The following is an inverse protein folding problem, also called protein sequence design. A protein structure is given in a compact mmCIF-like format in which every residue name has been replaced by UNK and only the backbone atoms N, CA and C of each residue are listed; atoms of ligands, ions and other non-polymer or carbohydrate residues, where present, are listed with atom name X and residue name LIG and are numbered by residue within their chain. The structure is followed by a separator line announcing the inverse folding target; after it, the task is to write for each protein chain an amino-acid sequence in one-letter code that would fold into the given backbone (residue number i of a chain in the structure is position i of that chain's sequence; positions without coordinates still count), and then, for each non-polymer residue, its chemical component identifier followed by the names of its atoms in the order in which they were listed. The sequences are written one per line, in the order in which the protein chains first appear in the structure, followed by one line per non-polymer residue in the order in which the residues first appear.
data_IF_804045920036
#
_entry.id   IF_804045920036
#
_cell.length_a   1.000
_cell.length_b   1.000
_cell.length_c   1.000
_cell.angle_alpha   90.00
_cell.angle_beta   90.00
_cell.angle_gamma   90.00
#
_symmetry.space_group_name_H-M   'P 1'
#
loop_
_entity.id
_entity.type
_entity.pdbx_description
1 polymer ?
#
# COMPACT_ATOMS: atom_id res chain seq x y z
N UNK A 1 -42.82 -26.88 29.90
CA UNK A 1 -43.57 -26.20 29.44
C UNK A 1 -42.81 -24.68 29.42
N UNK A 2 -42.69 -23.72 28.20
CA UNK A 2 -41.89 -22.67 28.47
C UNK A 2 -42.86 -21.66 29.06
N UNK A 3 -42.30 -20.65 29.77
CA UNK A 3 -42.91 -19.29 30.47
C UNK A 3 -42.72 -18.46 29.33
N UNK A 4 -43.51 -18.14 28.45
CA UNK A 4 -43.20 -16.69 27.79
C UNK A 4 -43.74 -15.51 28.71
N UNK A 5 -43.01 -14.93 27.94
CA UNK A 5 -43.24 -13.27 28.72
C UNK A 5 -44.46 -12.35 27.83
N UNK A 6 -45.19 -12.38 28.29
CA UNK A 6 -46.01 -11.09 27.96
C UNK A 6 -46.22 -9.99 28.71
N UNK A 7 -45.55 -8.58 27.90
CA UNK A 7 -45.19 -7.20 28.13
C UNK A 7 -46.96 -6.52 28.58
N UNK A 8 -47.15 -6.51 29.57
CA UNK A 8 -48.69 -5.92 29.71
C UNK A 8 -48.54 -4.86 31.03
N UNK A 9 -48.65 -4.09 30.52
CA UNK A 9 -48.37 -2.02 31.74
C UNK A 9 -49.46 -2.21 32.42
N UNK A 10 -50.26 -3.27 32.70
CA UNK A 10 -51.23 -2.51 33.84
C UNK A 10 -51.66 -3.88 34.48
N UNK A 11 -51.30 -3.58 35.80
CA UNK A 11 -52.51 -4.10 37.30
C UNK A 11 -53.13 -5.31 36.18
N UNK A 12 -52.91 -6.65 36.59
CA UNK A 12 -53.90 -8.12 36.56
C UNK A 12 -54.51 -7.87 37.89
N UNK A 13 -55.69 -7.36 38.38
CA UNK A 13 -56.27 -8.02 38.84
C UNK A 13 -56.95 -9.48 38.95
N UNK A 14 -56.57 -10.41 39.83
CA UNK A 14 -56.91 -11.81 40.23
C UNK A 14 -58.64 -11.84 40.11
N UNK A 15 -58.91 -12.31 39.16
CA UNK A 15 -60.05 -12.78 38.96
C UNK A 15 -59.97 -14.32 39.13
N UNK A 16 -60.54 -14.49 40.22
CA UNK A 16 -60.45 -16.35 40.66
C UNK A 16 -61.01 -17.13 40.15
N UNK A 17 -60.56 -18.22 39.29
CA UNK A 17 -60.77 -18.85 38.35
C UNK A 17 -60.87 -19.98 39.53
N UNK A 18 -61.80 -20.32 40.07
CA UNK A 18 -61.72 -21.50 41.40
C UNK A 18 -61.48 -23.24 41.11
N UNK A 19 -61.11 -23.15 39.91
CA UNK A 19 -60.51 -25.11 39.32
C UNK A 19 -59.53 -24.72 38.62
N UNK A 20 -58.74 -23.80 38.60
CA UNK A 20 -57.12 -24.32 38.14
C UNK A 20 -56.25 -24.26 39.35
N UNK A 21 -55.88 -24.90 39.91
CA UNK A 21 -54.90 -25.02 40.51
C UNK A 21 -53.45 -24.50 39.81
N UNK A 22 -53.25 -23.32 40.24
CA UNK A 22 -51.85 -22.58 39.26
C UNK A 22 -50.52 -23.26 39.96
N UNK A 23 -50.24 -24.32 39.28
CA UNK A 23 -48.97 -25.32 40.26
C UNK A 23 -48.10 -23.98 40.04
N UNK A 24 -47.76 -23.06 39.49
CA UNK A 24 -46.84 -21.95 38.99
C UNK A 24 -46.92 -21.40 38.17
N UNK A 25 -47.10 -19.51 38.04
CA UNK A 25 -46.29 -19.01 39.12
C UNK A 25 -47.92 -18.82 40.03
N UNK A 26 -47.18 -19.38 41.98
CA UNK A 26 -48.24 -19.07 42.80
C UNK A 26 -48.68 -17.47 43.20
N UNK A 27 -49.82 -17.40 43.69
CA UNK A 27 -50.21 -16.27 44.38
C UNK A 27 -49.64 -15.43 45.54
N UNK A 28 -49.05 -16.94 46.26
CA UNK A 28 -48.53 -16.31 47.08
C UNK A 28 -46.72 -17.19 47.55
N UNK A 29 -45.90 -16.85 46.86
CA UNK A 29 -45.16 -17.42 46.36
C UNK A 29 -43.94 -17.51 47.70
N UNK A 30 -44.52 -18.10 48.69
CA UNK A 30 -43.32 -17.54 49.89
C UNK A 30 -42.82 -19.46 50.29
N UNK A 31 -43.11 -19.71 49.54
CA UNK A 31 -42.23 -21.57 49.71
C UNK A 31 -41.00 -21.85 49.38
N UNK A 32 -40.16 -22.35 50.31
CA UNK A 32 -38.88 -22.65 49.66
C UNK A 32 -39.05 -23.80 48.30
N UNK A 33 -39.74 -24.49 48.10
CA UNK A 33 -39.93 -25.56 46.66
C UNK A 33 -40.23 -24.24 45.97
N UNK A 34 -40.98 -23.26 45.36
CA UNK A 34 -40.90 -22.42 44.31
C UNK A 34 -39.72 -21.92 44.18
N UNK A 35 -38.69 -21.19 44.92
CA UNK A 35 -37.83 -21.39 44.71
C UNK A 35 -36.20 -21.82 43.84
N UNK A 36 -36.78 -23.11 44.59
CA UNK A 36 -35.59 -24.83 44.02
C UNK A 36 -36.40 -24.83 42.94
N UNK A 37 -37.85 -24.35 42.51
CA UNK A 37 -38.38 -25.02 41.00
C UNK A 37 -37.57 -24.08 39.76
N UNK A 38 -37.90 -22.80 40.75
CA UNK A 38 -37.19 -21.47 39.63
C UNK A 38 -35.44 -21.48 39.23
N UNK A 39 -35.39 -21.78 40.00
CA UNK A 39 -33.40 -22.24 40.09
C UNK A 39 -33.18 -23.75 39.36
N UNK A 40 -33.81 -24.70 39.10
CA UNK A 40 -34.18 -25.49 38.51
C UNK A 40 -34.09 -25.26 36.37
N UNK A 41 -35.39 -24.42 36.79
CA UNK A 41 -35.92 -24.07 35.43
C UNK A 41 -35.10 -22.81 34.86
N UNK A 42 -34.25 -22.40 35.57
CA UNK A 42 -33.49 -21.07 35.45
C UNK A 42 -32.02 -22.32 34.55
N UNK A 43 -31.46 -22.94 35.80
CA UNK A 43 -30.37 -24.10 35.40
C UNK A 43 -31.00 -25.07 34.04
N UNK A 44 -32.18 -25.54 33.50
CA UNK A 44 -32.48 -26.26 32.47
C UNK A 44 -32.28 -25.48 31.28
N UNK A 45 -32.73 -23.72 30.71
CA UNK A 45 -33.04 -22.72 30.21
C UNK A 45 -31.44 -22.68 29.87
N UNK A 46 -30.44 -22.46 30.97
CA UNK A 46 -29.09 -22.11 30.31
C UNK A 46 -28.30 -23.78 29.92
N UNK A 47 -28.60 -24.80 29.93
CA UNK A 47 -27.87 -26.32 29.79
C UNK A 47 -28.33 -26.06 28.20
N UNK A 48 -29.74 -25.69 28.03
CA UNK A 48 -30.23 -25.78 26.69
C UNK A 48 -30.18 -24.80 25.52
N UNK A 49 -28.95 -23.61 25.99
CA UNK A 49 -28.33 -22.44 25.71
C UNK A 49 -26.97 -23.43 25.07
N UNK A 50 -26.41 -24.36 25.70
CA UNK A 50 -25.35 -25.06 25.75
C UNK A 50 -23.75 -24.21 25.65
N UNK A 51 -24.47 -23.30 26.86
CA UNK A 51 -22.98 -22.57 27.55
C UNK A 51 -21.93 -23.50 27.49
N UNK A 52 -22.22 -24.50 28.15
CA UNK A 52 -20.80 -25.27 28.68
C UNK A 52 -20.11 -25.90 27.24
N UNK A 53 -20.40 -25.72 25.88
CA UNK A 53 -19.95 -26.33 24.98
C UNK A 53 -19.20 -25.16 23.76
N UNK A 54 -18.09 -25.59 24.16
CA UNK A 54 -16.78 -24.88 23.73
C UNK A 54 -16.42 -24.77 22.20
N UNK A 55 -17.95 -25.60 21.54
CA UNK A 55 -18.10 -25.71 20.17
C UNK A 55 -19.23 -24.96 20.24
N UNK A 56 -19.23 -23.74 20.03
CA UNK A 56 -20.25 -22.78 19.38
C UNK A 56 -20.54 -22.83 18.32
N UNK A 57 -21.50 -23.51 17.39
CA UNK A 57 -21.81 -23.60 15.98
C UNK A 57 -21.88 -22.36 15.74
N UNK A 58 -20.73 -21.83 14.41
CA UNK A 58 -21.14 -20.77 14.13
C UNK A 58 -22.34 -20.39 12.69
N UNK A 59 -23.43 -19.64 13.75
CA UNK A 59 -24.67 -19.66 13.14
C UNK A 59 -24.88 -17.73 12.65
N UNK A 60 -23.93 -17.13 13.35
CA UNK A 60 -23.62 -15.93 12.79
C UNK A 60 -22.45 -15.61 11.62
N UNK A 61 -22.49 -14.39 11.17
CA UNK A 61 -21.13 -14.15 10.18
C UNK A 61 -20.34 -13.74 10.67
N UNK A 62 -20.10 -13.71 11.93
CA UNK A 62 -19.12 -13.14 12.50
C UNK A 62 -18.84 -14.41 13.96
N UNK A 63 -17.55 -14.77 14.99
CA UNK A 63 -17.47 -14.75 16.30
C UNK A 63 -18.36 -13.83 17.29
N UNK A 64 -17.83 -12.65 16.71
CA UNK A 64 -18.77 -11.38 16.72
C UNK A 64 -20.22 -11.67 17.68
N UNK A 65 -20.82 -11.78 16.70
CA UNK A 65 -22.15 -12.08 16.00
C UNK A 65 -22.55 -13.07 17.32
N UNK A 66 -22.16 -14.52 16.74
CA UNK A 66 -22.48 -15.06 18.17
C UNK A 66 -22.59 -15.48 19.47
N UNK A 67 -21.24 -14.43 19.56
CA UNK A 67 -21.02 -14.40 20.72
C UNK A 67 -22.26 -12.83 21.49
N UNK A 68 -22.37 -12.28 20.63
CA UNK A 68 -23.50 -11.28 21.04
C UNK A 68 -25.02 -11.40 21.30
N UNK A 69 -25.09 -12.70 20.14
CA UNK A 69 -26.61 -13.37 20.07
C UNK A 69 -26.81 -14.11 21.89
N UNK A 70 -25.70 -15.30 21.86
CA UNK A 70 -25.45 -16.28 23.22
C UNK A 70 -25.89 -15.17 24.37
N UNK A 71 -24.87 -13.80 24.51
CA UNK A 71 -25.14 -12.36 25.57
C UNK A 71 -26.53 -12.63 25.41
N UNK A 72 -27.35 -12.20 24.29
CA UNK A 72 -28.51 -11.55 24.48
C UNK A 72 -29.40 -12.62 24.97
N UNK A 73 -29.44 -14.15 24.45
CA UNK A 73 -30.00 -15.32 24.97
C UNK A 73 -29.79 -15.43 26.31
N UNK A 74 -29.17 -15.49 27.01
CA UNK A 74 -28.29 -15.58 28.86
C UNK A 74 -29.11 -14.52 29.18
N UNK A 75 -29.01 -13.11 29.00
CA UNK A 75 -29.60 -12.08 29.47
C UNK A 75 -31.11 -12.07 29.53
N UNK A 76 -32.20 -12.73 28.62
CA UNK A 76 -33.34 -12.91 28.59
C UNK A 76 -33.74 -13.81 29.69
N UNK A 77 -32.77 -15.01 29.73
CA UNK A 77 -33.43 -16.08 30.93
C UNK A 77 -32.96 -15.47 31.98
N UNK A 78 -31.86 -14.58 32.38
CA UNK A 78 -31.89 -13.36 33.48
C UNK A 78 -32.81 -12.88 34.03
N UNK A 79 -33.90 -12.27 32.81
CA UNK A 79 -34.79 -11.10 33.06
C UNK A 79 -35.97 -12.23 33.41
N UNK A 80 -36.04 -12.91 33.02
CA UNK A 80 -37.15 -13.81 33.46
C UNK A 80 -37.10 -14.16 35.16
N UNK A 81 -36.12 -14.52 35.69
CA UNK A 81 -35.46 -14.80 36.64
C UNK A 81 -36.22 -14.24 37.99
N UNK A 82 -35.32 -12.48 37.01
CA UNK A 82 -35.50 -11.17 37.80
C UNK A 82 -37.10 -10.87 38.16
N UNK A 83 -37.37 -11.09 36.98
CA UNK A 83 -38.77 -10.98 37.36
C UNK A 83 -39.61 -11.56 38.21
N UNK A 84 -39.34 -13.30 38.30
CA UNK A 84 -40.01 -14.03 39.30
C UNK A 84 -39.54 -13.42 40.49
N UNK A 85 -38.52 -13.20 40.78
CA UNK A 85 -37.49 -13.01 42.23
C UNK A 85 -38.49 -11.70 42.90
N UNK A 86 -38.26 -11.02 42.03
CA UNK A 86 -39.12 -9.63 42.03
C UNK A 86 -40.66 -9.43 42.40
N UNK A 87 -41.37 -10.21 42.25
CA UNK A 87 -42.53 -10.65 42.35
C UNK A 87 -43.06 -11.50 43.62
N UNK A 88 -41.91 -12.16 44.03
CA UNK A 88 -41.52 -13.15 45.32
C UNK A 88 -41.53 -12.13 46.13
N UNK A 89 -40.58 -11.59 46.01
CA UNK A 89 -39.94 -10.85 47.04
C UNK A 89 -40.46 -9.38 47.33
N UNK A 90 -41.63 -8.79 46.75
CA UNK A 90 -42.83 -8.20 47.02
C UNK A 90 -43.97 -8.56 47.61
N UNK A 91 -44.64 -9.69 47.62
CA UNK A 91 -45.88 -9.90 48.44
C UNK A 91 -45.13 -10.22 49.75
N UNK A 92 -44.22 -10.38 50.18
CA UNK A 92 -43.73 -10.14 51.58
C UNK A 92 -43.35 -8.77 52.05
N UNK A 93 -42.27 -8.36 51.03
CA UNK A 93 -42.00 -6.84 51.42
C UNK A 93 -41.81 -6.00 50.01
N UNK A 94 -42.59 -4.85 49.37
CA UNK A 94 -43.16 -4.25 48.46
C UNK A 94 -41.39 -3.49 48.23
N UNK A 95 -40.87 -3.13 49.11
CA UNK A 95 -39.75 -2.10 49.12
C UNK A 95 -38.41 -2.86 48.67
N UNK A 96 -38.18 -4.13 49.00
CA UNK A 96 -37.42 -4.84 48.81
C UNK A 96 -37.60 -5.50 47.54
N UNK A 97 -38.96 -5.44 46.67
CA UNK A 97 -38.63 -5.97 45.76
C UNK A 97 -38.71 -4.21 44.99
N UNK A 98 -39.25 -3.22 45.07
CA UNK A 98 -38.72 -2.17 44.21
C UNK A 98 -37.37 -2.00 44.37
N UNK A 99 -36.52 -2.39 45.59
CA UNK A 99 -34.77 -2.19 45.24
C UNK A 99 -34.95 -3.59 44.15
N UNK A 100 -35.15 -4.49 44.35
CA UNK A 100 -34.70 -5.43 43.18
C UNK A 100 -34.37 -5.41 42.02
N UNK A 101 -35.99 -4.37 41.49
CA UNK A 101 -36.18 -3.81 40.54
C UNK A 101 -35.73 -2.73 39.75
N UNK A 102 -34.49 -2.00 40.73
CA UNK A 102 -34.06 -1.27 40.46
C UNK A 102 -32.71 -1.27 40.29
N UNK A 103 -32.08 -2.38 41.40
CA UNK A 103 -31.03 -2.75 40.59
C UNK A 103 -31.23 -3.80 39.57
N UNK A 104 -32.12 -4.69 39.19
CA UNK A 104 -32.11 -5.01 37.65
C UNK A 104 -31.86 -4.03 36.36
N UNK A 105 -32.63 -3.20 36.82
CA UNK A 105 -32.67 -1.67 35.71
C UNK A 105 -31.56 -1.40 35.61
N UNK A 106 -30.38 -0.91 36.72
CA UNK A 106 -29.11 -0.63 36.39
C UNK A 106 -28.53 -1.62 35.80
N UNK A 107 -28.55 -2.92 36.17
CA UNK A 107 -27.34 -3.44 35.63
C UNK A 107 -27.81 -4.01 34.41
N UNK A 108 -29.36 -4.15 34.14
CA UNK A 108 -29.33 -4.31 32.62
C UNK A 108 -28.99 -3.19 31.79
N UNK A 109 -29.63 -1.56 32.43
CA UNK A 109 -28.79 -0.62 31.50
C UNK A 109 -26.97 -0.96 31.05
N UNK A 110 -26.41 -1.41 32.67
CA UNK A 110 -25.24 -1.81 32.26
C UNK A 110 -24.77 -2.90 31.31
N UNK A 111 -25.21 -3.70 31.17
CA UNK A 111 -25.00 -4.65 30.11
C UNK A 111 -25.59 -4.38 28.64
N UNK A 112 -26.88 -3.28 28.43
CA UNK A 112 -27.26 -3.30 27.39
C UNK A 112 -26.32 -2.37 26.43
N UNK A 113 -24.89 -1.94 27.51
CA UNK A 113 -23.53 -1.14 26.75
C UNK A 113 -23.31 -1.78 25.86
N UNK A 114 -22.44 -3.04 26.62
CA UNK A 114 -21.86 -4.22 26.41
C UNK A 114 -21.80 -4.36 24.76
N UNK A 115 -22.75 -4.52 24.30
CA UNK A 115 -23.41 -4.77 22.46
C UNK A 115 -22.76 -3.70 21.95
N UNK A 116 -23.65 -2.25 21.99
CA UNK A 116 -23.02 -1.25 21.37
C UNK A 116 -21.75 -1.49 21.40
N UNK A 117 -20.87 -1.21 22.32
CA UNK A 117 -19.49 -0.88 22.33
C UNK A 117 -18.59 -1.74 21.49
N UNK A 118 -19.06 -3.07 21.81
CA UNK A 118 -18.53 -4.53 20.89
C UNK A 118 -18.41 -4.09 19.27
N UNK A 119 -19.79 -3.81 19.01
CA UNK A 119 -19.54 -3.47 17.43
C UNK A 119 -19.25 -2.52 17.06
N UNK A 120 -19.32 -1.60 18.14
CA UNK A 120 -17.95 -0.05 17.09
C UNK A 120 -16.66 -0.71 17.22
N UNK A 121 -16.10 -0.71 18.50
CA UNK A 121 -14.58 -1.64 18.04
C UNK A 121 -14.07 -2.79 17.34
N UNK A 122 -15.66 -3.20 16.90
CA UNK A 122 -15.44 -4.11 15.37
C UNK A 122 -15.07 -3.15 14.51
N UNK A 123 -16.29 -2.27 14.26
CA UNK A 123 -16.44 -1.53 13.09
C UNK A 123 -14.93 -0.80 13.33
N UNK A 124 -14.63 0.19 14.01
CA UNK A 124 -13.12 0.21 14.11
C UNK A 124 -11.93 -0.44 13.75
N UNK A 125 -11.84 -1.40 13.89
CA UNK A 125 -11.16 -2.84 13.91
C UNK A 125 -11.21 -3.25 12.12
N UNK A 126 -12.35 -2.53 11.77
CA UNK A 126 -12.14 -3.31 9.94
C UNK A 126 -11.58 -1.94 9.47
N UNK A 127 -12.34 -0.76 10.01
CA UNK A 127 -11.53 0.30 8.91
C UNK A 127 -9.89 0.50 9.24
N UNK A 128 -9.61 0.13 10.42
CA UNK A 128 -8.30 -0.30 10.59
C UNK A 128 -7.72 -0.90 10.02
N UNK A 129 -8.05 -2.23 9.21
CA UNK A 129 -7.91 -3.54 8.65
C UNK A 129 -7.47 -2.65 7.04
N UNK A 130 -8.76 -1.62 6.78
CA UNK A 130 -8.48 -1.56 5.36
C UNK A 130 -7.41 0.13 5.13
N UNK A 131 -7.39 0.50 6.26
CA UNK A 131 -5.92 1.61 6.45
C UNK A 131 -4.84 0.46 5.94
N UNK A 132 -5.04 -0.23 6.78
CA UNK A 132 -3.48 -1.00 6.31
C UNK A 132 -3.25 -1.62 5.46
N UNK A 133 -4.17 -2.34 4.39
CA UNK A 133 -4.08 -2.79 3.24
C UNK A 133 -3.54 -1.58 2.52
N UNK A 134 -4.39 -0.41 2.37
CA UNK A 134 -3.91 0.53 1.99
C UNK A 134 -2.74 1.30 1.71
N UNK A 135 -2.19 1.67 2.89
CA UNK A 135 -0.83 2.03 3.04
C UNK A 135 0.22 0.79 2.70
N UNK A 136 0.10 -0.24 3.17
CA UNK A 136 0.72 -1.69 2.50
C UNK A 136 1.01 -1.63 0.88
N UNK A 137 -0.49 -1.32 0.22
CA UNK A 137 -0.05 -0.94 -1.65
C UNK A 137 0.57 -0.25 -1.87
N UNK A 138 0.25 1.17 -1.03
CA UNK A 138 1.16 2.30 -1.28
C UNK A 138 2.94 2.17 -0.90
N UNK A 139 2.80 2.09 -0.07
CA UNK A 139 4.55 1.13 0.10
C UNK A 139 5.22 0.39 -0.50
N UNK A 140 4.45 -0.72 -1.29
CA UNK A 140 4.91 -1.39 -2.16
C UNK A 140 5.10 -0.54 -3.63
N UNK A 141 4.19 0.13 -3.99
CA UNK A 141 4.16 0.98 -5.11
C UNK A 141 4.97 1.86 -4.97
N UNK A 142 5.66 2.46 -3.70
CA UNK A 142 6.67 3.51 -3.36
C UNK A 142 8.10 2.51 -3.74
N UNK A 143 8.05 1.62 -3.16
CA UNK A 143 9.47 0.45 -3.43
C UNK A 143 9.47 0.44 -4.92
N UNK A 144 9.01 0.07 -5.27
CA UNK A 144 8.56 -0.44 -7.00
C UNK A 144 9.38 0.75 -7.88
N UNK A 145 8.51 2.28 -7.40
CA UNK A 145 9.43 3.20 -8.49
C UNK A 145 10.59 3.70 -7.57
N UNK A 146 10.96 3.33 -6.77
CA UNK A 146 12.43 3.81 -6.01
C UNK A 146 13.45 2.72 -6.55
N UNK A 147 12.97 1.27 -7.29
CA UNK A 147 13.66 0.50 -8.11
C UNK A 147 13.73 0.76 -8.86
N UNK A 148 12.89 1.03 -9.78
CA UNK A 148 12.75 1.70 -10.93
C UNK A 148 13.70 2.68 -11.15
N UNK A 149 14.04 3.93 -10.15
CA UNK A 149 14.75 5.10 -10.32
C UNK A 149 16.36 4.44 -9.83
N UNK A 150 16.60 3.62 -9.18
CA UNK A 150 18.22 3.28 -9.03
C UNK A 150 18.26 2.75 -10.02
N UNK A 151 17.90 1.38 -10.63
CA UNK A 151 17.82 1.06 -11.97
C UNK A 151 18.74 2.10 -12.99
N UNK A 152 17.18 3.46 -13.26
CA UNK A 152 18.19 4.13 -14.04
C UNK A 152 18.96 5.15 -13.79
N UNK A 153 19.20 5.37 -12.69
CA UNK A 153 20.55 6.23 -12.38
C UNK A 153 21.34 5.12 -12.31
N UNK A 154 21.61 3.59 -12.02
CA UNK A 154 23.02 2.90 -12.34
C UNK A 154 23.50 3.12 -14.07
N UNK A 155 22.14 2.97 -14.86
CA UNK A 155 22.51 3.22 -16.13
C UNK A 155 22.94 4.12 -16.94
N UNK A 156 22.48 5.62 -16.16
CA UNK A 156 23.29 6.70 -16.46
C UNK A 156 24.23 6.64 -15.88
N UNK A 157 24.62 6.06 -14.71
CA UNK A 157 26.39 6.28 -14.32
C UNK A 157 27.41 5.52 -15.33
N UNK A 158 26.41 4.30 -15.96
CA UNK A 158 27.50 3.23 -16.68
C UNK A 158 27.54 4.02 -18.03
N UNK A 159 26.82 4.41 -18.68
CA UNK A 159 26.35 5.26 -19.90
C UNK A 159 27.35 6.77 -19.55
N UNK A 160 27.76 7.41 -18.73
CA UNK A 160 28.70 8.39 -18.48
C UNK A 160 29.80 8.30 -18.31
N UNK A 161 30.11 6.92 -17.85
CA UNK A 161 31.63 6.79 -17.57
C UNK A 161 32.35 6.32 -19.49
N UNK A 162 30.78 5.52 -19.77
CA UNK A 162 31.67 4.70 -21.11
C UNK A 162 31.64 6.19 -22.61
N UNK A 163 30.55 7.21 -21.70
CA UNK A 163 31.00 8.67 -23.03
C UNK A 163 32.15 9.33 -22.69
N UNK A 164 32.64 9.42 -21.26
CA UNK A 164 33.54 9.96 -20.81
C UNK A 164 34.93 9.50 -21.13
N UNK A 165 35.07 8.20 -21.08
CA UNK A 165 35.76 7.12 -21.78
C UNK A 165 36.40 7.67 -23.49
N UNK A 166 35.04 7.40 -23.98
CA UNK A 166 35.26 7.51 -25.67
C UNK A 166 35.37 9.19 -26.36
N UNK A 167 35.02 9.74 -25.20
CA UNK A 167 35.58 11.71 -25.22
C UNK A 167 37.15 11.66 -25.16
N UNK A 168 37.86 11.17 -24.40
CA UNK A 168 39.12 10.91 -23.93
C UNK A 168 39.69 10.35 -25.64
N UNK A 169 39.17 9.36 -25.52
CA UNK A 169 39.82 8.80 -26.63
C UNK A 169 39.82 9.48 -28.32
N UNK A 170 38.96 10.01 -28.34
CA UNK A 170 38.56 10.96 -29.23
C UNK A 170 39.55 12.21 -29.28
N UNK A 171 39.49 12.80 -27.89
CA UNK A 171 40.44 13.91 -27.63
C UNK A 171 42.15 13.45 -28.11
N UNK A 172 42.20 12.55 -27.74
CA UNK A 172 43.51 11.74 -27.70
C UNK A 172 43.79 11.71 -29.38
N UNK A 173 42.84 11.06 -30.27
CA UNK A 173 43.20 10.71 -31.55
C UNK A 173 43.28 11.66 -32.31
N UNK A 174 42.47 12.88 -32.02
CA UNK A 174 42.35 14.09 -32.20
C UNK A 174 43.48 15.15 -32.58
N UNK A 175 44.26 14.70 -31.09
CA UNK A 175 45.93 15.56 -30.82
C UNK A 175 46.69 14.57 -31.60
N UNK A 176 46.84 13.85 -31.84
CA UNK A 176 47.67 12.84 -32.44
C UNK A 176 47.48 13.46 -33.55
N UNK A 177 46.24 13.16 -34.73
CA UNK A 177 46.24 13.80 -36.11
C UNK A 177 46.58 14.82 -36.63
N UNK A 178 46.12 15.97 -35.46
CA UNK A 178 46.87 17.50 -35.62
C UNK A 178 47.75 17.39 -35.48
N UNK A 179 49.19 16.89 -35.03
CA UNK A 179 50.37 16.64 -35.12
C UNK A 179 51.28 15.89 -36.03
N UNK A 180 50.00 14.93 -36.54
CA UNK A 180 50.40 14.47 -38.30
C UNK A 180 50.16 15.05 -39.03
N UNK A 181 49.42 16.01 -38.91
CA UNK A 181 48.64 16.86 -40.19
C UNK A 181 49.92 18.56 -39.99
N UNK A 182 50.25 18.41 -38.98
CA UNK A 182 50.91 19.99 -38.78
C UNK A 182 52.72 19.73 -39.27
N UNK A 183 53.07 18.11 -39.11
CA UNK A 183 54.28 17.56 -40.03
C UNK A 183 54.04 17.73 -40.87
N UNK A 184 52.85 16.96 -41.53
CA UNK A 184 52.86 17.16 -42.83
C UNK A 184 53.10 18.42 -43.65
N UNK A 185 52.17 19.44 -43.03
CA UNK A 185 52.23 20.25 -44.10
C UNK A 185 53.27 21.50 -43.97
N UNK A 186 54.50 21.19 -42.40
CA UNK A 186 56.10 21.41 -42.76
C UNK A 186 56.50 20.97 -44.30
N UNK A 187 56.47 19.69 -44.10
CA UNK A 187 57.14 19.21 -45.05
C UNK A 187 56.73 19.39 -46.93
N UNK A 188 55.34 19.35 -46.74
CA UNK A 188 54.76 20.22 -48.00
C UNK A 188 55.37 21.77 -48.18
N UNK A 189 55.54 22.05 -47.25
CA UNK A 189 56.27 23.34 -47.33
C UNK A 189 57.29 23.61 -47.79
N UNK A 190 58.54 22.36 -47.47
CA UNK A 190 59.16 22.27 -47.60
C UNK A 190 59.58 21.60 -48.91
N UNK A 191 58.94 21.20 -49.60
CA UNK A 191 58.86 20.90 -50.87
C UNK A 191 58.60 21.65 -52.01
N UNK A 192 57.46 22.62 -51.46
CA UNK A 192 57.19 23.62 -52.73
C UNK A 192 58.37 24.84 -52.17
N UNK A 193 59.36 24.97 -51.25
CA UNK A 193 60.37 25.68 -51.74
C UNK A 193 61.28 25.17 -52.37
N UNK A 194 61.52 23.91 -52.72
CA UNK A 194 62.70 23.07 -53.15
C UNK A 194 62.20 23.12 -54.52
N UNK A 195 61.01 22.98 -54.76
CA UNK A 195 60.27 22.73 -56.29
C UNK A 195 60.49 24.12 -57.16
N UNK A 196 60.01 25.52 -56.13
CA UNK A 196 60.28 26.84 -56.51
C UNK A 196 61.61 27.38 -56.80
N UNK A 197 62.90 27.03 -55.94
CA UNK A 197 64.23 27.03 -56.06
C UNK A 197 64.07 26.07 -57.78
N UNK A 198 64.31 24.73 -58.08
CA UNK A 198 64.61 24.19 -59.32
C UNK A 198 63.87 24.67 -60.37
N UNK A 199 61.99 25.29 -59.83
CA UNK A 199 61.56 26.20 -61.28
C UNK A 199 62.58 27.55 -61.82
N UNK A 200 63.04 28.34 -60.63
CA UNK A 200 63.67 29.57 -61.29
C UNK A 200 64.70 29.21 -61.53
N UNK A 201 65.82 28.12 -61.36
CA UNK A 201 66.69 27.39 -61.84
C UNK A 201 66.85 26.97 -63.27
N UNK A 202 65.72 26.37 -63.30
CA UNK A 202 65.13 25.77 -65.00
C UNK A 202 64.89 26.99 -65.59
N UNK A 203 64.36 27.92 -65.25
CA UNK A 203 63.50 29.13 -66.13
C UNK A 203 64.63 29.63 -66.29
N UNK A 204 66.03 30.31 -65.32
CA UNK A 204 67.02 30.84 -65.56
C UNK A 204 67.87 30.07 -66.78
N UNK A 205 67.85 28.92 -66.72
CA UNK A 205 68.92 27.81 -68.06
C UNK A 205 68.04 28.19 -69.17
N UNK A 206 66.98 28.08 -69.13
CA UNK A 206 66.17 28.25 -70.76
C UNK A 206 66.30 29.84 -70.77
N UNK A 207 65.94 30.79 -70.69
CA UNK A 207 67.00 32.12 -71.15
C UNK A 207 67.70 31.78 -71.32
N UNK A 208 68.83 31.69 -70.71
CA UNK A 208 70.32 31.98 -71.27
C UNK A 208 70.25 30.92 -72.34
N UNK A 209 69.75 29.20 -72.71
CA UNK A 209 69.98 28.90 -73.78
C UNK A 209 69.15 29.46 -74.62
N UNK A 210 68.20 30.55 -74.75
CA UNK A 210 67.25 30.64 -75.51
C UNK A 210 68.18 32.01 -76.35
N UNK A 211 69.07 32.88 -75.45
CA UNK A 211 69.45 34.44 -75.50
C UNK A 211 71.14 33.67 -76.57
N UNK A 212 71.86 32.46 -75.75
CA UNK A 212 72.90 31.76 -76.89
C UNK A 212 72.39 31.03 -78.34
N UNK A 213 71.34 30.17 -78.38
CA UNK A 213 70.73 30.06 -79.61
C UNK A 213 70.47 31.66 -80.76
N UNK A 214 70.00 32.83 -79.79
CA UNK A 214 69.19 33.73 -80.36
C UNK A 214 70.70 34.40 -80.92
N UNK A 215 71.86 34.50 -80.84
CA UNK A 215 73.54 34.78 -80.32
C UNK A 215 74.06 33.93 -82.09
N UNK A 216 73.63 32.77 -81.93
CA UNK A 216 74.00 31.78 -82.61
C UNK A 216 73.00 31.87 -83.97
N UNK A 217 72.27 31.67 -84.06
CA UNK A 217 70.81 32.05 -85.37
C UNK A 217 71.57 33.47 -85.85
N UNK A 218 71.75 34.36 -85.26
CA UNK A 218 72.11 35.64 -85.87
C UNK A 218 73.69 36.00 -86.82
N UNK A 219 74.39 34.93 -85.87
CA UNK A 219 75.94 34.41 -86.25
C UNK A 219 76.18 33.92 -87.48
N UNK A 220 75.43 32.94 -87.70
CA UNK A 220 74.98 32.14 -89.03
C UNK A 220 74.42 32.60 -89.64
N UNK A 221 73.28 33.35 -89.71
CA UNK A 221 72.88 34.00 -90.78
C UNK A 221 73.76 35.22 -90.91
N UNK A 222 74.19 35.88 -90.32
CA UNK A 222 75.57 37.22 -90.84
C UNK A 222 76.35 36.07 -91.52
N UNK A 223 77.10 34.94 -91.67
CA UNK A 223 77.38 34.21 -92.42
C UNK A 223 76.93 33.97 -93.56
N UNK A 224 75.70 33.68 -93.62
CA UNK A 224 75.55 33.25 -94.51
C UNK A 224 75.22 34.13 -95.60
N UNK A 225 74.98 35.55 -94.99
CA UNK A 225 74.72 36.55 -95.74
C UNK A 225 76.25 37.08 -96.51
N UNK A 226 77.42 36.34 -95.83
CA UNK A 226 78.83 36.85 -96.67
C UNK A 226 79.02 35.93 -97.01
N UNK A 227 78.24 34.62 -97.60
CA UNK A 227 78.94 33.49 -98.62
C UNK A 227 77.62 33.74 -99.53
N UNK A 228 76.63 34.73 -99.91
CA UNK A 228 75.81 34.59 -100.71
C UNK A 228 75.97 35.93 -101.73
N UNK A 229 76.83 36.76 -101.23
CA UNK A 229 77.28 38.01 -101.86
C UNK A 229 78.80 38.07 -102.54
#
# INVERSE_FOLDING_TARGET
MGLEYHDDKYTTKPEDHVQHLVMFPSMKPSSRYEVIQLKKTMEQMLDRLGIDDDDIEVKGPTQMHNLLELIKKEQNIFNIVFHELIRQTSVECVERGELLSDLRNKYSGLLNKVPRQIKSLHEEVLAQRALDRRLTEELMRFKNTIGVLTDELSQVKEHDKKVTQQAHQAQEELKNALVDSEKSASLLAEYHDLYELQRIRLEKLVTMLSEEKELWSTAAYSLALKVLG
#
